data_IF_481961284849
#
_entry.id   IF_481961284849
#
_cell.length_a   1.000
_cell.length_b   1.000
_cell.length_c   1.000
_cell.angle_alpha   90.00
_cell.angle_beta   90.00
_cell.angle_gamma   90.00
#
_symmetry.space_group_name_H-M   'P 1'
#
loop_
_entity.id
_entity.type
_entity.pdbx_description
1 polymer ?
#
# COMPACT_ATOMS: atom_id res chain seq x y z
N UNK A 1 8.62 2.72 0.05
CA UNK A 1 7.88 2.59 1.38
C UNK A 1 8.20 0.61 1.59
N UNK A 2 7.18 0.29 0.90
CA UNK A 2 6.84 -1.39 1.48
C UNK A 2 7.84 -2.34 0.74
N UNK A 3 8.41 -2.43 -0.61
CA UNK A 3 9.62 -2.86 -1.30
C UNK A 3 11.10 -2.69 -0.37
N UNK A 4 10.95 -1.23 0.42
CA UNK A 4 12.05 -0.83 1.28
C UNK A 4 12.18 -1.58 2.75
N UNK A 5 10.79 -1.80 3.06
CA UNK A 5 10.44 -2.34 4.20
C UNK A 5 10.66 -4.00 3.60
N UNK A 6 10.09 -4.60 2.99
CA UNK A 6 10.22 -5.93 2.66
C UNK A 6 11.84 -6.96 2.38
N UNK A 7 12.70 -5.66 2.67
CA UNK A 7 14.12 -5.65 2.36
C UNK A 7 14.93 -5.82 3.98
N UNK A 8 13.89 -5.67 4.91
CA UNK A 8 14.61 -5.37 6.24
C UNK A 8 13.51 -6.73 7.21
N UNK A 9 12.65 -6.67 6.65
CA UNK A 9 11.24 -7.55 7.77
C UNK A 9 10.69 -7.94 7.02
N UNK A 10 10.05 -9.36 7.52
CA UNK A 10 8.65 -10.61 6.51
C UNK A 10 7.42 -9.64 6.62
N UNK A 11 7.13 -8.39 5.63
CA UNK A 11 5.77 -8.37 5.62
C UNK A 11 4.55 -8.87 5.36
N UNK A 12 3.36 -8.65 5.78
CA UNK A 12 2.40 -9.19 5.52
C UNK A 12 1.54 -7.95 5.02
N UNK A 13 0.58 -7.86 3.81
CA UNK A 13 -0.23 -6.92 3.93
C UNK A 13 -1.89 -7.75 3.96
N UNK A 14 -2.37 -7.44 4.89
CA UNK A 14 -3.60 -8.23 5.04
C UNK A 14 -4.39 -7.14 4.73
N UNK A 15 -6.17 -7.73 4.16
CA UNK A 15 -6.97 -7.29 3.53
C UNK A 15 -8.47 -8.21 4.12
N UNK A 16 -9.54 -7.50 4.52
CA UNK A 16 -10.66 -8.64 4.50
C UNK A 16 -11.03 -9.22 3.90
N UNK A 17 -10.60 -9.23 2.75
CA UNK A 17 -11.35 -10.29 1.52
C UNK A 17 -10.30 -11.41 1.77
N UNK A 18 -10.90 -12.58 1.60
CA UNK A 18 -10.03 -14.05 1.77
C UNK A 18 -9.56 -14.30 0.61
N UNK A 19 -10.43 -14.00 -1.22
CA UNK A 19 -10.75 -14.27 -2.27
C UNK A 19 -9.28 -13.39 -3.01
N UNK A 20 -8.14 -14.09 -3.61
CA UNK A 20 -7.28 -12.88 -4.05
C UNK A 20 -7.86 -12.17 -5.43
N UNK A 21 -9.19 -12.68 -5.68
CA UNK A 21 -9.64 -12.56 -7.22
C UNK A 21 -10.80 -11.71 -6.91
N UNK A 22 -10.77 -11.35 -5.78
CA UNK A 22 -11.77 -10.03 -4.72
C UNK A 22 -11.35 -8.99 -3.96
N UNK A 23 -9.77 -9.04 -3.99
CA UNK A 23 -8.96 -8.61 -2.98
C UNK A 23 -8.84 -7.01 -3.99
N UNK A 24 -9.09 -5.90 -3.34
CA UNK A 24 -9.25 -4.35 -3.54
C UNK A 24 -7.54 -4.41 -3.82
N UNK A 25 -6.91 -4.56 -2.35
CA UNK A 25 -5.51 -4.32 -2.56
C UNK A 25 -4.36 -5.40 -3.41
N UNK A 26 -5.18 -6.41 -3.49
CA UNK A 26 -4.26 -7.01 -5.13
C UNK A 26 -4.71 -6.15 -6.34
N UNK A 27 -5.96 -5.88 -6.48
CA UNK A 27 -5.99 -4.84 -7.62
C UNK A 27 -4.70 -4.00 -8.03
N UNK A 28 -4.99 -3.05 -6.77
CA UNK A 28 -4.24 -1.60 -6.44
C UNK A 28 -2.82 -1.92 -6.28
N UNK A 29 -2.25 -2.54 -5.33
CA UNK A 29 -1.12 -2.18 -4.74
C UNK A 29 -0.11 -3.64 -4.99
N UNK A 30 -0.94 -4.90 -5.27
CA UNK A 30 -0.72 -6.02 -6.38
C UNK A 30 0.26 -6.20 -7.42
N UNK A 31 -0.40 -5.36 -8.63
CA UNK A 31 -0.28 -5.14 -9.34
C UNK A 31 1.04 -4.21 -9.79
N UNK A 32 1.03 -3.02 -9.04
CA UNK A 32 2.03 -2.04 -9.13
C UNK A 32 3.53 -3.22 -8.43
N UNK A 33 3.51 -3.60 -7.76
CA UNK A 33 4.36 -4.38 -6.44
C UNK A 33 4.51 -5.56 -7.58
N UNK A 34 4.00 -6.74 -8.08
CA UNK A 34 4.44 -7.62 -9.21
C UNK A 34 4.69 -6.44 -10.59
N UNK A 35 4.32 -5.51 -10.91
CA UNK A 35 5.24 -5.04 -12.30
C UNK A 35 6.71 -3.96 -11.45
N UNK A 36 6.78 -4.42 -10.13
CA UNK A 36 8.13 -3.91 -10.07
C UNK A 36 9.32 -5.01 -10.04
N UNK A 37 8.59 -6.19 -9.86
CA UNK A 37 9.17 -7.43 -9.77
C UNK A 37 9.19 -8.24 -8.45
N UNK A 38 8.62 -8.03 -7.28
CA UNK A 38 8.07 -8.18 -5.86
C UNK A 38 7.20 -9.84 -5.79
N UNK A 39 8.07 -10.37 -5.66
CA UNK A 39 6.82 -11.90 -5.51
C UNK A 39 6.15 -11.79 -4.57
N UNK A 40 4.76 -11.88 -5.17
CA UNK A 40 3.73 -12.19 -4.13
C UNK A 40 3.05 -13.30 -3.93
N UNK A 41 2.42 -13.58 -2.82
CA UNK A 41 1.81 -14.59 -2.21
C UNK A 41 0.87 -14.44 -1.11
N UNK A 42 -0.56 -14.50 -1.75
CA UNK A 42 -1.84 -14.57 -1.46
C UNK A 42 -2.45 -15.70 0.01
N UNK A 43 -2.73 -15.13 0.91
CA UNK A 43 -2.87 -16.02 1.88
C UNK A 43 -4.04 -16.59 2.15
N UNK A 44 -4.25 -17.67 1.92
CA UNK A 44 -6.29 -18.14 1.71
C UNK A 44 -6.65 -18.51 2.60
N UNK A 45 -7.87 -18.59 3.26
CA UNK A 45 -9.06 -18.53 4.17
C UNK A 45 -8.71 -19.99 4.72
N UNK A 46 -8.14 -20.50 4.06
CA UNK A 46 -7.85 -22.63 4.59
C UNK A 46 -6.04 -22.19 4.92
N UNK A 47 -5.22 -21.47 5.11
CA UNK A 47 -4.02 -21.08 5.46
C UNK A 47 -2.87 -21.05 4.10
N UNK A 48 -3.96 -21.69 3.24
CA UNK A 48 -2.91 -22.06 1.90
C UNK A 48 -2.11 -20.80 1.11
N UNK A 49 -1.14 -21.10 0.22
CA UNK A 49 -0.15 -19.78 -0.34
C UNK A 49 -0.11 -19.93 -1.33
N UNK A 50 -0.73 -18.89 -2.67
CA UNK A 50 -0.87 -19.24 -3.66
C UNK A 50 -0.31 -17.93 -4.26
N UNK A 51 0.67 -17.93 -5.07
CA UNK A 51 1.43 -17.59 -6.15
C UNK A 51 0.42 -16.28 -6.75
N UNK A 52 0.75 -14.95 -6.86
CA UNK A 52 0.33 -14.19 -7.79
C UNK A 52 0.40 -14.51 -9.51
N UNK A 53 1.29 -14.92 -9.96
CA UNK A 53 1.53 -15.32 -11.55
C UNK A 53 0.33 -16.82 -11.69
N UNK A 54 0.19 -17.30 -10.53
CA UNK A 54 -1.20 -18.89 -10.72
C UNK A 54 -2.59 -17.92 -10.02
N UNK A 55 -2.58 -16.71 -10.50
CA UNK A 55 -3.67 -15.86 -9.75
C UNK A 55 -4.15 -15.42 -11.69
N UNK A 56 -5.18 -15.91 -12.23
CA UNK A 56 -5.83 -15.73 -13.70
C UNK A 56 -6.70 -14.46 -13.63
N UNK A 57 -6.18 -13.59 -14.25
CA UNK A 57 -6.63 -12.27 -14.07
C UNK A 57 -8.28 -12.23 -15.22
N UNK A 58 -9.21 -11.72 -14.60
CA UNK A 58 -10.23 -11.82 -14.64
C UNK A 58 -10.20 -11.12 -15.77
N UNK A 59 -10.62 -11.15 -17.02
CA UNK A 59 -10.47 -10.62 -18.46
C UNK A 59 -11.03 -9.08 -18.64
N UNK A 60 -10.43 -8.37 -18.11
CA UNK A 60 -10.82 -6.49 -17.90
C UNK A 60 -10.53 -6.85 -19.57
N UNK A 61 -10.55 -7.29 -20.53
CA UNK A 61 -10.09 -6.94 -22.09
C UNK A 61 -11.50 -6.93 -23.18
N UNK A 62 -12.92 -7.34 -22.13
CA UNK A 62 -13.74 -6.95 -22.30
C UNK A 62 -14.51 -5.77 -22.44
N UNK A 63 -13.94 -4.77 -21.73
CA UNK A 63 -14.57 -3.19 -21.36
C UNK A 63 -13.62 -2.40 -22.81
N UNK A 64 -14.98 -2.20 -23.72
CA UNK A 64 -14.29 -1.32 -25.06
C UNK A 64 -14.13 -0.22 -24.04
N UNK A 65 -13.15 0.58 -24.54
CA UNK A 65 -12.90 2.00 -24.59
C UNK A 65 -13.51 2.64 -25.00
N UNK A 66 -14.50 3.50 -24.15
CA UNK A 66 -15.29 4.64 -24.57
C UNK A 66 -14.95 5.85 -24.99
N UNK A 67 -13.82 5.45 -25.33
CA UNK A 67 -12.48 6.65 -26.55
C UNK A 67 -11.98 6.02 -27.46
N UNK A 68 -11.89 4.84 -27.58
CA UNK A 68 -10.91 4.02 -28.51
C UNK A 68 -9.64 3.98 -28.13
N UNK A 69 -8.95 4.52 -27.27
CA UNK A 69 -8.15 4.70 -26.94
C UNK A 69 -7.72 3.44 -25.32
N UNK A 70 -7.05 2.33 -25.69
CA UNK A 70 -6.62 1.53 -24.36
C UNK A 70 -5.70 2.68 -23.32
N UNK A 71 -6.50 3.39 -22.75
CA UNK A 71 -5.39 4.18 -21.20
C UNK A 71 -5.06 3.06 -20.56
N UNK A 72 -3.49 3.07 -20.36
CA UNK A 72 -2.45 2.91 -19.53
C UNK A 72 -3.40 2.65 -18.07
N UNK A 73 -3.41 1.49 -17.36
CA UNK A 73 -3.52 1.07 -15.85
C UNK A 73 -3.17 2.14 -15.15
N UNK A 74 -3.96 3.15 -14.27
CA UNK A 74 -3.71 3.64 -13.25
C UNK A 74 -4.49 3.29 -12.02
N UNK A 75 -3.79 3.16 -10.56
CA UNK A 75 -5.02 3.55 -9.53
C UNK A 75 -5.11 4.85 -9.82
N UNK A 76 -6.09 5.69 -8.86
CA UNK A 76 -6.75 7.29 -8.80
C UNK A 76 -5.69 7.30 -7.71
N UNK A 77 -4.82 8.42 -8.31
CA UNK A 77 -4.03 8.67 -7.64
C UNK A 77 -4.19 9.34 -5.81
N UNK A 78 -3.09 8.58 -5.34
CA UNK A 78 -3.58 8.46 -3.75
C UNK A 78 -3.75 10.02 -3.11
N UNK A 79 -5.01 10.05 -2.81
CA UNK A 79 -5.75 11.89 -2.42
C UNK A 79 -4.57 12.17 -1.04
N UNK A 80 -3.30 11.29 -0.60
CA UNK A 80 -2.21 12.14 -0.07
C UNK A 80 -1.67 13.18 -1.12
N UNK A 81 -2.55 14.22 -0.55
CA UNK A 81 -1.42 15.32 -0.82
C UNK A 81 -0.38 15.16 -0.28
N UNK A 82 0.82 15.40 -0.99
CA UNK A 82 2.00 15.67 -0.87
C UNK A 82 2.33 16.70 -0.08
N UNK A 83 1.85 16.95 0.71
CA UNK A 83 2.03 18.10 1.93
C UNK A 83 3.74 18.12 1.92
N UNK A 84 4.42 18.59 1.35
CA UNK A 84 5.74 18.91 1.70
C UNK A 84 5.51 19.54 3.20
N UNK A 85 6.16 18.91 3.70
CA UNK A 85 5.92 19.65 5.54
C UNK A 85 6.85 20.65 5.21
N UNK A 86 6.57 21.84 4.99
CA UNK A 86 7.70 23.19 4.92
C UNK A 86 7.96 23.09 6.05
N UNK A 87 9.09 22.61 6.70
CA UNK A 87 10.05 22.86 8.10
C UNK A 87 9.55 24.77 8.24
N UNK A 88 8.73 24.29 9.25
CA UNK A 88 8.33 25.19 9.64
C UNK A 88 9.41 25.62 11.06
N UNK A 89 10.30 26.58 10.65
CA UNK A 89 11.21 27.70 11.58
C UNK A 89 10.12 28.27 12.21
N UNK A 90 9.28 28.28 13.00
CA UNK A 90 8.20 28.40 14.33
C UNK A 90 8.84 28.02 15.13
N UNK A 91 9.84 28.75 15.81
CA UNK A 91 10.40 28.63 17.32
C UNK A 91 9.44 28.63 18.57
N UNK A 92 9.10 27.31 18.89
CA UNK A 92 8.29 27.44 19.95
C UNK A 92 9.21 27.79 21.09
N UNK A 93 8.93 28.85 22.08
CA UNK A 93 9.57 29.30 23.48
C UNK A 93 10.24 28.18 24.22
N UNK A 94 11.23 28.14 24.83
CA UNK A 94 11.71 26.60 25.31
C UNK A 94 10.97 27.14 26.53
N UNK A 95 9.75 26.49 27.31
CA UNK A 95 9.13 26.77 28.79
C UNK A 95 10.14 25.90 29.30
N UNK A 96 11.05 26.62 29.94
CA UNK A 96 11.91 25.58 31.12
C UNK A 96 11.42 24.79 31.56
N UNK A 97 12.46 23.41 31.94
CA UNK A 97 12.62 22.41 33.32
C UNK A 97 12.13 23.41 34.61
N UNK A 98 10.73 22.93 35.08
CA UNK A 98 10.88 22.93 36.61
C UNK A 98 10.68 21.31 36.99
N UNK A 99 11.60 21.22 37.29
CA UNK A 99 11.72 19.44 38.10
C UNK A 99 10.40 19.67 38.99
N UNK A 100 9.51 18.76 39.25
CA UNK A 100 8.62 18.22 40.40
C UNK A 100 9.56 17.52 40.99
N UNK A 101 9.93 18.52 42.53
CA UNK A 101 10.95 18.49 43.59
C UNK A 101 9.39 18.41 44.71
N UNK A 102 9.00 18.01 45.20
CA UNK A 102 7.77 17.51 46.27
C UNK A 102 7.06 16.67 46.10
N UNK A 103 7.58 15.35 46.32
CA UNK A 103 6.17 14.09 47.18
C UNK A 103 7.17 13.96 48.36
N UNK A 104 6.52 14.29 49.51
CA UNK A 104 6.26 13.97 50.39
C UNK A 104 5.32 14.21 51.05
#
# INVERSE_FOLDING_TARGET
>A
RVVDGASAHRLALVCSEGDPHHCHRRLLVGRVLAERGVELRHILPDGSLKVEESVEVGDAACQCSLFGEEAPWRSTQSVSHRRRLSTSSIGYPRRGSSVCSTCA
#
